data_IF_367438593154
#
_entry.id   IF_367438593154
#
_cell.length_a   1.000
_cell.length_b   1.000
_cell.length_c   1.000
_cell.angle_alpha   90.00
_cell.angle_beta   90.00
_cell.angle_gamma   90.00
#
_symmetry.space_group_name_H-M   'P 1'
#
loop_
_entity.id
_entity.type
_entity.pdbx_description
1 polymer ?
#
# COMPACT_ATOMS: atom_id res chain seq x y z
N UNK A 1 -12.27 -11.28 20.75
CA UNK A 1 -12.24 -12.19 19.03
C UNK A 1 -11.05 -11.38 18.70
N UNK A 2 -9.92 -11.94 18.01
CA UNK A 2 -8.99 -11.75 17.31
C UNK A 2 -9.24 -10.90 15.87
N UNK A 3 -8.88 -9.84 15.67
CA UNK A 3 -9.51 -9.28 14.06
C UNK A 3 -8.78 -10.11 12.91
N UNK A 4 -9.66 -10.83 11.98
CA UNK A 4 -9.03 -11.42 11.74
C UNK A 4 -8.52 -10.97 9.97
N UNK A 5 -7.91 -9.41 10.00
CA UNK A 5 -7.33 -8.84 8.67
C UNK A 5 -5.86 -8.90 9.28
N UNK A 6 -5.51 -8.97 10.61
CA UNK A 6 -4.36 -8.51 11.40
C UNK A 6 -3.92 -7.27 11.21
N UNK A 7 -4.12 -6.63 10.47
CA UNK A 7 -3.72 -5.25 10.45
C UNK A 7 -4.89 -3.81 10.94
N UNK A 8 -4.34 -3.30 12.37
CA UNK A 8 -5.12 -2.62 13.12
C UNK A 8 -5.52 -1.14 12.54
N UNK A 9 -6.62 -0.62 12.61
CA UNK A 9 -6.32 1.02 11.69
C UNK A 9 -5.33 2.00 12.89
N UNK A 10 -5.21 2.99 12.27
CA UNK A 10 -4.17 4.21 12.71
C UNK A 10 -3.13 4.66 11.77
N UNK A 11 -2.02 5.35 12.10
CA UNK A 11 -0.85 5.63 11.59
C UNK A 11 0.18 5.04 11.25
N UNK A 12 0.97 4.77 9.94
CA UNK A 12 1.71 3.86 9.66
C UNK A 12 2.73 4.39 8.51
N UNK A 13 3.97 3.95 8.70
CA UNK A 13 4.89 3.86 7.68
C UNK A 13 5.11 2.83 6.96
N UNK A 14 4.79 2.68 5.57
CA UNK A 14 4.73 1.69 4.86
C UNK A 14 5.98 1.97 4.13
N UNK A 15 6.69 0.66 4.00
CA UNK A 15 7.67 0.23 3.37
C UNK A 15 7.54 -1.18 2.03
N UNK A 16 8.46 -1.32 1.12
CA UNK A 16 8.14 -2.10 0.24
C UNK A 16 8.87 -3.63 0.97
N UNK A 17 8.54 -4.82 0.48
CA UNK A 17 9.83 -6.23 1.77
C UNK A 17 11.07 -5.71 1.87
N UNK A 18 11.85 -4.68 0.68
CA UNK A 18 13.13 -4.02 1.16
C UNK A 18 13.61 -3.01 2.11
N UNK A 19 12.59 -2.69 2.58
CA UNK A 19 12.71 -1.44 3.97
C UNK A 19 12.83 -0.16 3.13
N UNK A 20 12.55 -0.09 1.95
CA UNK A 20 12.22 1.09 1.03
C UNK A 20 11.11 2.00 1.30
N UNK A 21 11.05 3.08 2.22
CA UNK A 21 9.71 3.98 2.16
C UNK A 21 8.90 4.27 1.08
N UNK A 22 7.86 3.84 1.20
CA UNK A 22 6.46 4.63 0.34
C UNK A 22 6.43 5.73 0.85
N UNK A 23 6.20 6.92 -0.52
CA UNK A 23 5.60 7.87 -0.01
C UNK A 23 4.90 8.81 -1.23
N UNK A 24 5.05 10.02 -1.06
CA UNK A 24 4.32 10.76 -2.48
C UNK A 24 5.81 11.27 -2.89
N UNK A 25 5.44 11.85 -4.03
CA UNK A 25 6.06 12.99 -5.11
C UNK A 25 4.70 13.25 -6.28
N UNK A 26 4.56 14.54 -5.68
CA UNK A 26 3.11 15.40 -6.05
C UNK A 26 2.08 14.35 -5.36
N UNK A 27 1.19 13.73 -6.74
CA UNK A 27 -0.05 13.32 -6.30
C UNK A 27 0.37 11.20 -6.21
N UNK A 28 2.01 11.40 -6.88
CA UNK A 28 2.25 9.90 -7.16
C UNK A 28 2.70 9.26 -6.33
N UNK A 29 2.16 8.06 -5.71
CA UNK A 29 2.60 7.03 -4.83
C UNK A 29 3.82 6.27 -5.51
N UNK A 30 4.85 6.81 -4.49
CA UNK A 30 6.38 6.17 -4.80
C UNK A 30 6.89 5.52 -3.39
N UNK A 31 8.04 4.71 -4.05
CA UNK A 31 8.97 4.79 -3.75
C UNK A 31 10.15 4.85 -3.45
N UNK A 32 10.42 5.96 -2.91
CA UNK A 32 11.31 7.28 -2.53
C UNK A 32 12.35 7.00 -1.36
N UNK A 33 12.21 6.25 -0.30
CA UNK A 33 13.09 6.16 0.93
C UNK A 33 12.92 7.05 2.11
N UNK A 34 11.55 8.25 1.80
CA UNK A 34 11.92 9.11 3.04
C UNK A 34 10.34 8.25 3.44
N UNK A 35 9.90 8.60 5.29
CA UNK A 35 8.98 8.01 5.27
C UNK A 35 8.04 8.74 5.37
N UNK A 36 6.84 8.72 5.32
CA UNK A 36 5.60 9.47 4.75
C UNK A 36 4.67 8.64 5.72
N UNK A 37 3.58 9.52 6.28
CA UNK A 37 2.73 8.83 6.90
C UNK A 37 1.54 8.65 6.67
N UNK A 38 1.00 7.24 6.12
CA UNK A 38 -0.39 7.04 5.66
C UNK A 38 -1.55 6.91 7.06
N UNK A 39 -2.45 7.70 7.00
CA UNK A 39 -3.45 6.88 7.70
C UNK A 39 -4.51 5.80 6.93
N UNK A 40 -4.63 4.56 7.72
CA UNK A 40 -5.15 3.30 7.61
C UNK A 40 -6.80 3.05 8.11
N UNK A 41 -7.66 3.08 7.83
CA UNK A 41 -9.00 2.94 8.32
C UNK A 41 -9.43 1.65 7.88
N UNK A 42 -9.83 0.70 8.81
CA UNK A 42 -10.93 -0.22 8.86
C UNK A 42 -12.35 0.14 8.40
N UNK A 43 -12.84 -0.49 7.32
CA UNK A 43 -14.01 -0.48 7.16
C UNK A 43 -14.59 -1.43 8.11
N UNK A 44 -16.35 -0.97 8.49
CA UNK A 44 -16.54 -1.80 9.73
C UNK A 44 -17.25 -3.40 8.39
N UNK A 45 -16.97 -4.31 9.20
CA UNK A 45 -17.08 -5.51 8.63
C UNK A 45 -16.24 -7.09 8.63
N UNK A 46 -16.52 -8.14 7.81
CA UNK A 46 -15.43 -8.97 8.36
C UNK A 46 -14.48 -9.30 7.03
N UNK A 47 -14.64 -8.46 6.15
CA UNK A 47 -13.96 -8.21 5.34
C UNK A 47 -12.80 -7.34 5.66
N UNK A 48 -11.34 -7.77 5.46
CA UNK A 48 -9.97 -6.61 5.62
C UNK A 48 -9.93 -5.34 4.58
N UNK A 49 -10.92 -5.04 4.51
CA UNK A 49 -11.37 -3.31 3.73
C UNK A 49 -10.70 -2.36 4.34
N UNK A 50 -9.75 -1.70 3.69
CA UNK A 50 -9.06 -0.39 3.96
C UNK A 50 -9.56 0.62 3.75
N UNK A 51 -10.04 1.91 3.98
CA UNK A 51 -9.42 3.24 3.54
C UNK A 51 -7.81 3.55 3.68
N UNK A 52 -6.79 3.90 2.50
CA UNK A 52 -5.44 4.65 3.25
C UNK A 52 -5.48 6.21 2.89
N UNK A 53 -5.57 7.03 3.39
CA UNK A 53 -5.20 8.34 3.03
C UNK A 53 -3.69 9.03 3.30
N UNK A 54 -3.62 9.73 2.90
CA UNK A 54 -2.29 10.57 2.68
C UNK A 54 -2.73 11.78 3.29
N UNK A 55 -2.77 12.66 4.31
CA UNK A 55 -3.35 13.51 4.54
C UNK A 55 -4.88 13.83 4.47
N UNK A 56 -5.61 14.48 3.23
CA UNK A 56 -6.90 14.70 3.43
C UNK A 56 -7.04 13.72 2.09
N UNK A 57 -6.25 13.33 1.71
CA UNK A 57 -6.73 12.45 0.07
C UNK A 57 -7.00 11.35 0.33
N UNK A 58 -7.31 10.30 -0.62
CA UNK A 58 -7.32 8.64 -0.77
C UNK A 58 -6.27 8.37 -1.68
N UNK A 59 -5.87 7.57 -1.27
CA UNK A 59 -4.77 6.42 -2.28
C UNK A 59 -6.28 5.58 -2.93
N UNK A 60 -5.49 6.03 -4.14
CA UNK A 60 -6.38 5.64 -5.20
C UNK A 60 -5.73 5.37 -6.28
N UNK A 61 -6.09 4.56 -7.55
CA UNK A 61 -5.10 4.41 -9.39
C UNK A 61 -6.11 5.55 -9.82
N UNK A 62 -5.28 5.95 -10.56
CA UNK A 62 -5.95 6.32 -12.11
C UNK A 62 -4.66 5.33 -13.62
N UNK A 63 -5.86 4.99 -13.75
CA UNK A 63 -5.69 3.44 -14.91
C UNK A 63 -4.54 2.69 -14.23
N UNK A 64 -3.69 2.32 -14.25
CA UNK A 64 -2.81 1.20 -13.49
C UNK A 64 -2.19 2.10 -12.36
N UNK A 65 -1.61 3.68 -12.55
CA UNK A 65 -0.58 4.03 -11.26
C UNK A 65 -1.41 4.67 -10.42
N UNK A 66 -0.89 4.17 -9.25
CA UNK A 66 -1.08 4.34 -7.83
C UNK A 66 -1.00 6.01 -7.43
N UNK A 67 -1.81 6.88 -7.29
CA UNK A 67 -2.16 8.17 -6.47
C UNK A 67 -2.74 8.33 -5.43
N UNK A 68 -2.50 10.13 -4.67
CA UNK A 68 -2.97 10.26 -3.70
C UNK A 68 -4.05 11.58 -4.82
N UNK A 69 -5.41 11.39 -4.29
CA UNK A 69 -6.59 11.89 -4.53
C UNK A 69 -7.69 12.00 -4.20
N UNK A 70 -8.94 12.36 -5.04
CA UNK A 70 -9.95 12.91 -3.55
C UNK A 70 -11.18 11.49 -4.04
N UNK A 71 -10.97 10.40 -4.62
CA UNK A 71 -11.68 8.87 -4.78
C UNK A 71 -11.72 8.17 -3.86
N UNK A 72 -12.67 8.11 -2.75
CA UNK A 72 -12.89 7.22 -1.87
C UNK A 72 -12.55 5.59 -2.51
N UNK A 73 -11.17 5.27 -2.86
CA UNK A 73 -11.41 3.93 -3.11
C UNK A 73 -10.90 2.85 -1.66
N UNK A 74 -11.26 1.95 -1.95
CA UNK A 74 -11.10 0.85 -0.94
C UNK A 74 -10.03 -0.47 -1.21
N UNK A 75 -9.16 -0.77 -0.49
CA UNK A 75 -8.00 -1.13 -0.45
C UNK A 75 -8.51 -2.96 0.32
N UNK A 76 -8.15 -3.71 -0.12
CA UNK A 76 -7.89 -5.06 1.10
C UNK A 76 -6.70 -5.83 0.57
N UNK A 77 -6.67 -4.99 2.54
CA UNK A 77 -4.64 -5.75 2.95
C UNK A 77 -4.89 -6.76 3.53
N UNK A 78 -4.29 -7.69 3.27
CA UNK A 78 -4.17 -9.26 3.59
C UNK A 78 -2.79 -9.52 4.37
N UNK A 79 -2.31 -10.27 5.31
CA UNK A 79 -1.38 -10.47 5.66
C UNK A 79 -0.82 -11.64 5.36
N UNK A 80 0.73 -11.86 5.03
CA UNK A 80 1.45 -12.92 4.89
C UNK A 80 2.77 -13.02 5.38
N UNK A 81 2.68 -13.61 6.75
CA UNK A 81 3.33 -14.09 7.57
C UNK A 81 3.72 -12.24 8.79
N UNK A 82 5.15 -12.04 7.64
CA UNK A 82 5.19 -10.28 8.09
C UNK A 82 5.10 -9.27 7.13
N UNK A 83 4.37 -9.72 6.36
CA UNK A 83 4.82 -8.97 5.33
C UNK A 83 2.33 -8.92 4.52
N UNK A 84 2.24 -7.13 3.96
CA UNK A 84 1.25 -7.47 3.90
C UNK A 84 1.10 -6.91 2.06
N UNK A 85 -0.15 -7.74 1.21
CA UNK A 85 -0.47 -7.43 0.12
C UNK A 85 -1.84 -6.55 0.27
N UNK A 86 -1.32 -4.75 -0.94
CA UNK A 86 -2.39 -4.22 -1.22
C UNK A 86 -3.41 -4.43 -2.13
N UNK A 87 -4.85 -5.00 -2.05
CA UNK A 87 -5.60 -5.03 -3.58
C UNK A 87 -6.25 -4.06 -3.69
N UNK A 88 -6.97 -3.80 -4.62
CA UNK A 88 -8.00 -3.05 -5.06
C UNK A 88 -9.06 -3.64 -4.57
N UNK A 89 -10.48 -3.54 -3.55
CA UNK A 89 -11.26 -3.84 -3.62
C UNK A 89 -12.45 -4.59 -4.47
N UNK A 90 -12.71 -5.55 -4.71
CA UNK A 90 -13.62 -6.15 -5.62
C UNK A 90 -12.81 -6.61 -6.96
N UNK A 91 -11.16 -6.74 -6.73
CA UNK A 91 -10.62 -7.23 -8.49
C UNK A 91 -9.17 -8.07 -7.71
N UNK A 92 -8.69 -8.26 -8.68
CA UNK A 92 -7.72 -9.13 -8.27
C UNK A 92 -6.25 -8.11 -8.48
N UNK A 93 -6.06 -6.59 -8.81
CA UNK A 93 -5.29 -5.83 -8.95
C UNK A 93 -4.79 -5.75 -7.05
N UNK A 94 -3.24 -6.34 -7.61
CA UNK A 94 -2.15 -5.30 -6.07
C UNK A 94 -1.23 -4.49 -6.97
N UNK A 95 -1.40 -3.26 -5.64
CA UNK A 95 -0.03 -2.63 -5.62
C UNK A 95 1.37 -3.23 -5.87
N UNK A 96 2.22 -2.93 -6.54
CA UNK A 96 3.50 -3.47 -7.33
C UNK A 96 4.50 -2.90 -7.39
N UNK A 97 5.68 -2.51 -6.63
CA UNK A 97 6.93 -1.87 -6.50
C UNK A 97 7.53 -2.02 -7.73
N UNK A 98 7.71 -0.97 -9.12
CA UNK A 98 8.49 -1.68 -10.23
C UNK A 98 9.94 -2.22 -10.05
N UNK A 99 10.51 -1.66 -8.83
CA UNK A 99 11.63 -2.18 -8.21
C UNK A 99 12.01 -3.39 -7.99
N UNK A 100 13.27 -4.20 -7.85
CA UNK A 100 13.41 -5.33 -7.89
C UNK A 100 14.91 -5.04 -6.79
N UNK A 101 15.13 -6.47 -5.95
CA UNK A 101 15.98 -6.17 -5.03
C UNK A 101 17.34 -5.76 -5.86
N UNK A 102 17.97 -5.05 -4.72
CA UNK A 102 19.52 -4.51 -5.08
C UNK A 102 19.09 -2.93 -5.91
N UNK A 103 17.94 -2.80 -6.56
CA UNK A 103 17.89 -1.40 -7.39
C UNK A 103 18.12 0.19 -6.01
N UNK A 104 19.24 0.85 -6.59
CA UNK A 104 19.02 1.72 -5.38
C UNK A 104 17.50 2.88 -5.45
N UNK A 105 17.41 3.60 -4.52
CA UNK A 105 16.04 4.43 -4.29
C UNK A 105 16.38 5.49 -5.03
N UNK A 106 16.99 5.31 -6.59
CA UNK A 106 17.44 6.52 -7.09
C UNK A 106 16.65 7.49 -8.24
N UNK A 107 15.42 6.99 -7.67
CA UNK A 107 14.20 7.03 -8.76
C UNK A 107 12.52 7.07 -8.52
N UNK A 108 11.91 7.92 -8.05
CA UNK A 108 10.57 8.05 -7.60
C UNK A 108 9.78 6.98 -8.46
N UNK A 109 10.18 5.82 -8.16
CA UNK A 109 9.34 4.43 -8.70
C UNK A 109 7.84 4.41 -8.68
N UNK A 110 6.95 4.46 -9.04
CA UNK A 110 5.34 4.82 -8.85
C UNK A 110 5.15 3.17 -8.74
N UNK A 111 4.00 3.12 -7.79
CA UNK A 111 3.56 2.06 -7.58
C UNK A 111 2.61 1.85 -8.90
N UNK A 112 2.48 0.88 -8.82
CA UNK A 112 1.29 0.52 -10.17
C UNK A 112 0.40 -0.86 -9.86
N UNK A 113 -0.81 -1.25 -10.51
CA UNK A 113 -1.87 -2.28 -10.54
C UNK A 113 -1.28 -3.14 -11.28
N UNK A 114 -0.93 -4.31 -10.55
CA UNK A 114 -0.82 -5.58 -11.77
C UNK A 114 -1.70 -7.42 -10.64
N UNK A 115 -2.14 -7.76 -11.45
CA UNK A 115 -2.44 -9.13 -10.93
C UNK A 115 -1.99 -9.82 -9.63
N UNK A 116 -2.99 -9.71 -8.47
CA UNK A 116 -2.22 -10.42 -7.39
C UNK A 116 -1.06 -11.92 -7.69
N UNK A 117 -0.17 -11.72 -7.11
CA UNK A 117 1.03 -12.68 -7.08
C UNK A 117 1.54 -12.25 -5.86
N UNK A 118 1.10 -13.27 -4.48
CA UNK A 118 1.44 -12.87 -3.47
C UNK A 118 3.25 -13.80 -3.26
N UNK A 119 3.44 -14.24 -4.35
CA UNK A 119 4.87 -14.69 -4.20
C UNK A 119 5.95 -13.85 -4.44
N UNK A 120 5.15 -12.90 -4.82
CA UNK A 120 5.99 -11.67 -5.75
C UNK A 120 6.27 -10.56 -4.53
N UNK A 121 7.90 -10.49 -4.36
CA UNK A 121 8.74 -9.76 -3.27
C UNK A 121 8.17 -7.67 -3.25
N UNK A 122 7.58 -7.50 -4.81
CA UNK A 122 7.70 -6.44 -4.80
C UNK A 122 6.17 -6.07 -4.50
N UNK A 123 5.23 -7.37 -4.49
CA UNK A 123 3.35 -6.62 -3.90
C UNK A 123 3.83 -6.73 -2.47
N UNK A 124 4.93 -7.28 -1.96
CA UNK A 124 4.85 -7.57 -0.45
C UNK A 124 5.30 -6.23 0.62
N UNK A 125 4.51 -5.42 1.11
CA UNK A 125 4.98 -4.57 1.93
C UNK A 125 4.70 -4.63 3.59
N UNK A 126 5.53 -3.39 4.03
CA UNK A 126 4.84 -3.98 5.60
C UNK A 126 4.64 -2.38 6.03
N UNK A 127 3.70 -2.34 7.33
CA UNK A 127 3.25 -1.47 7.90
C UNK A 127 3.54 -1.54 9.01
N UNK A 128 4.14 -0.37 8.88
CA UNK A 128 4.97 0.10 10.51
C UNK A 128 4.33 0.65 11.39
N UNK A 129 3.48 0.52 12.38
CA UNK A 129 2.62 1.44 12.71
C UNK A 129 3.72 2.85 14.20
N UNK A 130 3.29 4.11 13.40
CA UNK A 130 3.56 4.86 14.27
C UNK A 130 3.18 4.92 15.77
#
# INVERSE_FOLDING_TARGET
MSDPCGLKPGYYYITNRYDQCVGACHSKIVVKGEKTRFCVKKIQGPTCLYQITLDNDYIQHNGSLVNAGHINQLWVIEQWGQVYSVKEAGTDLAWTDPGSAGNPVSHDRQLYLSSLNAALPQQQFKFNKV
#
